data_IF_446210970891
#
_entry.id   IF_446210970891
#
_cell.length_a   1.000
_cell.length_b   1.000
_cell.length_c   1.000
_cell.angle_alpha   90.00
_cell.angle_beta   90.00
_cell.angle_gamma   90.00
#
_symmetry.space_group_name_H-M   'P 1'
#
loop_
_entity.id
_entity.type
_entity.pdbx_description
1 polymer ?
#
# COMPACT_ATOMS: atom_id res chain seq x y z
N UNK A 1 2.91 -16.50 2.91
CA UNK A 1 2.49 -15.39 1.29
C UNK A 1 1.36 -15.04 1.51
N UNK A 2 0.86 -13.77 0.98
CA UNK A 2 -0.46 -13.75 0.82
C UNK A 2 -0.06 -12.75 -0.05
N UNK A 3 -0.87 -12.95 -1.29
CA UNK A 3 -1.33 -11.90 -2.17
C UNK A 3 -2.74 -11.65 -2.31
N UNK A 4 -3.06 -10.24 -2.89
CA UNK A 4 -4.53 -9.84 -2.98
C UNK A 4 -4.66 -9.23 -4.15
N UNK A 5 -5.70 -9.14 -4.91
CA UNK A 5 -6.06 -8.21 -6.27
C UNK A 5 -7.64 -7.85 -5.97
N UNK A 6 -7.40 -6.69 -6.44
CA UNK A 6 -8.80 -6.44 -6.85
C UNK A 6 -8.85 -5.40 -8.44
N UNK A 7 -9.48 -6.17 -9.16
CA UNK A 7 -11.18 -5.93 -9.04
C UNK A 7 -11.89 -7.50 -9.44
N UNK A 8 -12.30 -8.05 -7.89
CA UNK A 8 -13.49 -9.60 -8.69
C UNK A 8 -12.43 -10.00 -7.25
N UNK A 9 -11.89 -9.72 -6.06
CA UNK A 9 -11.52 -10.65 -4.83
C UNK A 9 -10.42 -12.21 -5.13
N UNK A 10 -9.41 -11.67 -5.81
CA UNK A 10 -8.31 -13.09 -5.84
C UNK A 10 -7.09 -12.60 -5.23
N UNK A 11 -7.48 -14.43 -4.02
CA UNK A 11 -6.74 -14.46 -3.08
C UNK A 11 -5.44 -15.01 -3.25
N UNK A 12 -4.43 -15.20 -2.61
CA UNK A 12 -3.27 -16.37 -2.70
C UNK A 12 -3.09 -16.44 -0.81
N UNK A 13 -3.16 -17.25 -0.42
CA UNK A 13 -3.15 -17.54 1.15
C UNK A 13 -1.82 -18.94 1.29
N UNK A 14 -0.97 -19.14 2.36
CA UNK A 14 -0.68 -20.34 2.34
C UNK A 14 -1.03 -20.52 3.78
N UNK A 15 -1.46 -21.68 3.52
CA UNK A 15 -1.98 -22.46 5.09
C UNK A 15 -0.70 -23.13 5.85
N UNK A 16 -1.21 -23.26 7.30
CA UNK A 16 0.31 -23.75 8.38
C UNK A 16 0.64 -25.02 7.84
N UNK A 17 -0.31 -25.95 6.97
CA UNK A 17 -0.01 -27.33 6.48
C UNK A 17 0.92 -27.52 5.35
N UNK A 18 1.23 -25.73 4.98
CA UNK A 18 2.65 -25.72 4.04
C UNK A 18 1.78 -25.76 2.84
N UNK A 19 0.22 -25.45 2.59
CA UNK A 19 0.09 -25.53 1.11
C UNK A 19 -0.58 -24.28 0.85
N UNK A 20 -0.31 -23.81 -0.62
CA UNK A 20 -1.15 -22.55 -0.67
C UNK A 20 -2.26 -23.06 -2.07
N UNK A 21 -3.28 -21.92 -1.12
CA UNK A 21 -4.83 -21.76 -1.71
C UNK A 21 -4.85 -20.48 -2.40
N UNK A 22 -5.42 -20.65 -4.11
CA UNK A 22 -6.00 -19.62 -4.62
C UNK A 22 -6.94 -19.69 -4.80
N UNK A 23 -7.87 -18.20 -4.14
CA UNK A 23 -8.83 -18.01 -3.82
C UNK A 23 -10.00 -16.83 -4.88
N UNK A 24 -11.12 -17.23 -5.29
CA UNK A 24 -11.37 -15.85 -6.34
C UNK A 24 -12.70 -16.24 -6.04
N UNK A 25 -13.62 -14.39 -5.32
CA UNK A 25 -14.75 -14.78 -4.54
C UNK A 25 -14.87 -15.47 -3.58
N UNK A 26 -14.17 -15.53 -3.05
CA UNK A 26 -14.13 -17.17 -1.79
C UNK A 26 -14.46 -18.31 -2.19
N UNK A 27 -14.10 -18.58 -3.44
CA UNK A 27 -13.92 -20.07 -4.19
C UNK A 27 -12.94 -20.78 -4.37
N UNK A 28 -12.18 -21.47 -4.37
CA UNK A 28 -10.92 -21.71 -4.27
C UNK A 28 -11.02 -22.94 -5.22
N UNK A 29 -10.11 -22.12 -6.16
CA UNK A 29 -9.93 -22.63 -7.55
C UNK A 29 -8.92 -23.47 -7.75
N UNK A 30 -7.57 -23.49 -6.92
CA UNK A 30 -6.93 -23.96 -6.57
C UNK A 30 -5.56 -24.36 -5.12
N UNK A 31 -5.58 -25.41 -5.28
CA UNK A 31 -4.93 -25.73 -3.58
C UNK A 31 -3.98 -26.64 -4.19
N UNK A 32 -3.04 -26.48 -3.67
CA UNK A 32 -1.35 -27.45 -4.58
C UNK A 32 0.06 -26.45 -3.30
N UNK A 33 0.83 -27.94 -2.59
CA UNK A 33 2.30 -27.17 -1.95
C UNK A 33 3.16 -26.92 -2.96
N UNK A 34 3.53 -26.83 -4.53
CA UNK A 34 4.01 -25.88 -4.88
C UNK A 34 3.52 -24.22 -5.20
N UNK A 35 4.98 -23.73 -4.42
CA UNK A 35 4.36 -22.42 -4.63
C UNK A 35 4.56 -21.71 -6.03
N UNK A 36 5.11 -22.37 -6.77
CA UNK A 36 5.49 -21.70 -8.50
C UNK A 36 4.30 -21.84 -9.23
N UNK A 37 3.42 -23.29 -8.85
CA UNK A 37 2.12 -23.50 -9.33
C UNK A 37 1.42 -22.41 -9.06
N UNK A 38 1.22 -22.08 -7.56
CA UNK A 38 0.27 -21.20 -7.18
C UNK A 38 0.32 -19.70 -7.75
N UNK A 39 1.63 -19.22 -7.75
CA UNK A 39 1.68 -18.00 -7.76
C UNK A 39 1.95 -18.20 -9.97
N UNK A 40 1.60 -19.32 -10.24
CA UNK A 40 1.69 -18.69 -12.32
C UNK A 40 0.16 -19.12 -12.42
N UNK A 41 -0.98 -19.78 -11.58
CA UNK A 41 -2.29 -19.93 -11.92
C UNK A 41 -3.03 -18.27 -11.41
N UNK A 42 -2.16 -17.69 -10.08
CA UNK A 42 -2.41 -16.75 -9.40
C UNK A 42 -2.46 -15.69 -10.54
N UNK A 43 -1.28 -15.10 -11.15
CA UNK A 43 -1.22 -14.37 -12.52
C UNK A 43 -1.78 -14.48 -13.75
N UNK A 44 -2.44 -15.86 -14.25
CA UNK A 44 -3.38 -16.24 -14.97
C UNK A 44 -4.35 -15.73 -15.05
N UNK A 45 -5.24 -16.20 -13.61
CA UNK A 45 -6.27 -15.52 -13.44
C UNK A 45 -6.19 -13.72 -13.22
N UNK A 46 -5.46 -13.75 -12.48
CA UNK A 46 -5.01 -11.74 -12.82
C UNK A 46 -5.62 -11.33 -13.95
N UNK A 47 -4.66 -11.53 -14.96
CA UNK A 47 -4.49 -11.28 -16.35
C UNK A 47 -6.06 -11.19 -17.21
N UNK A 48 -6.59 -12.54 -16.98
CA UNK A 48 -7.62 -12.97 -17.48
C UNK A 48 -9.41 -11.77 -17.01
N UNK A 49 -9.17 -11.54 -15.34
CA UNK A 49 -9.68 -10.43 -14.55
C UNK A 49 -9.64 -8.67 -15.50
N UNK A 50 -8.01 -8.93 -15.77
CA UNK A 50 -7.51 -7.11 -16.36
C UNK A 50 -8.33 -7.21 -17.44
N UNK A 51 -8.33 -8.45 -18.03
CA UNK A 51 -9.04 -8.17 -20.14
C UNK A 51 -10.29 -7.70 -19.89
N UNK A 52 -11.24 -8.66 -18.79
CA UNK A 52 -12.42 -9.00 -18.97
C UNK A 52 -13.24 -7.52 -17.56
N UNK A 53 -12.22 -6.89 -16.86
CA UNK A 53 -12.29 -5.49 -16.60
C UNK A 53 -10.97 -4.80 -16.92
N UNK A 54 -11.39 -3.94 -18.14
CA UNK A 54 -9.86 -3.10 -18.44
C UNK A 54 -9.92 -1.88 -16.99
N UNK A 55 -9.14 -2.31 -16.84
CA UNK A 55 -8.13 -1.08 -15.48
C UNK A 55 -7.96 0.29 -16.63
N UNK A 56 -8.54 1.11 -16.55
CA UNK A 56 -8.58 2.14 -17.57
C UNK A 56 -7.21 2.44 -18.02
N UNK A 57 -6.56 2.04 -18.77
CA UNK A 57 -5.11 2.14 -19.15
C UNK A 57 -4.78 4.02 -19.24
N UNK A 58 -4.27 3.90 -17.90
CA UNK A 58 -3.87 5.44 -17.20
C UNK A 58 -2.32 5.42 -18.19
N UNK A 59 -2.73 6.48 -18.99
CA UNK A 59 -1.29 6.62 -20.36
C UNK A 59 -0.16 6.58 -19.14
N UNK A 60 0.74 6.72 -20.08
CA UNK A 60 2.04 6.77 -19.19
C UNK A 60 2.32 8.28 -18.90
N UNK A 61 1.77 9.39 -19.21
CA UNK A 61 1.78 10.75 -19.01
C UNK A 61 0.65 10.86 -17.59
N UNK A 62 -0.38 9.68 -17.14
CA UNK A 62 -0.93 10.49 -16.34
C UNK A 62 -0.64 9.79 -15.01
N UNK A 63 0.05 8.50 -15.05
CA UNK A 63 0.75 8.23 -14.21
C UNK A 63 2.28 9.14 -13.97
N UNK A 64 3.19 9.90 -14.06
CA UNK A 64 3.77 10.89 -13.98
C UNK A 64 2.89 12.45 -13.61
N UNK A 65 1.58 12.47 -13.80
CA UNK A 65 1.28 13.44 -13.15
C UNK A 65 0.56 13.37 -11.87
N UNK A 66 -0.43 11.96 -11.55
CA UNK A 66 -0.19 11.04 -10.24
C UNK A 66 0.82 11.09 -9.04
N UNK A 67 1.96 11.04 -9.85
CA UNK A 67 2.65 10.71 -9.48
C UNK A 67 3.42 12.18 -8.45
N UNK A 68 3.66 13.23 -9.28
CA UNK A 68 3.91 14.50 -9.43
C UNK A 68 2.36 14.95 -8.18
N UNK A 69 1.49 14.99 -8.17
CA UNK A 69 0.80 15.24 -7.29
C UNK A 69 1.07 14.39 -5.48
N UNK A 70 0.91 13.13 -5.42
CA UNK A 70 1.56 12.77 -4.27
C UNK A 70 2.76 12.67 -3.77
N UNK A 71 3.95 13.10 -4.79
CA UNK A 71 4.96 13.99 -3.84
C UNK A 71 4.97 15.69 -3.56
N UNK A 72 3.36 16.34 -4.09
CA UNK A 72 3.51 17.91 -4.14
C UNK A 72 2.67 17.50 -3.04
N UNK A 73 1.75 16.49 -2.39
CA UNK A 73 0.74 16.55 -1.11
C UNK A 73 1.51 16.18 0.02
N UNK A 74 2.52 15.02 -0.21
CA UNK A 74 3.49 14.81 0.76
C UNK A 74 4.43 15.81 1.05
N UNK A 75 5.01 16.52 0.25
CA UNK A 75 6.19 18.01 0.42
C UNK A 75 5.17 18.78 1.63
N UNK A 76 4.00 18.70 1.18
CA UNK A 76 3.09 19.79 1.62
C UNK A 76 2.55 19.30 2.98
N UNK A 77 2.08 18.11 3.16
CA UNK A 77 2.02 17.65 4.63
C UNK A 77 3.20 17.46 5.63
N UNK A 78 4.41 17.29 5.16
CA UNK A 78 5.61 17.35 6.20
C UNK A 78 6.25 18.33 6.13
N UNK A 79 5.76 19.67 5.44
CA UNK A 79 5.96 21.06 5.98
C UNK A 79 5.23 22.12 7.33
N UNK A 80 4.54 21.25 7.96
CA UNK A 80 4.07 21.36 9.46
C UNK A 80 5.10 21.32 10.19
N UNK A 81 6.61 21.08 10.33
CA UNK A 81 7.56 20.94 11.05
C UNK A 81 8.49 22.29 11.39
N UNK A 82 7.55 23.46 10.54
CA UNK A 82 8.48 24.64 10.90
C UNK A 82 8.24 25.51 12.14
N UNK A 83 7.84 25.56 13.09
CA UNK A 83 7.18 26.06 13.93
C UNK A 83 7.11 25.28 15.51
N UNK A 84 8.58 25.25 15.99
CA UNK A 84 8.88 24.84 17.57
C UNK A 84 8.34 26.26 18.18
N UNK A 85 7.42 26.26 18.65
CA UNK A 85 7.13 27.47 20.24
C UNK A 85 7.88 27.48 20.76
N UNK A 86 9.01 28.61 21.25
CA UNK A 86 9.84 28.03 22.28
C UNK A 86 9.48 28.41 23.17
N UNK A 87 9.67 27.33 24.19
CA UNK A 87 9.39 27.30 25.67
C UNK A 87 10.11 28.57 26.29
N UNK A 88 10.07 29.91 26.88
CA UNK A 88 10.92 30.34 27.41
C UNK A 88 10.00 29.79 28.96
N UNK A 89 10.89 29.29 29.33
CA UNK A 89 11.14 29.39 30.99
C UNK A 89 12.20 29.81 31.66
N UNK A 90 12.06 30.66 32.29
CA UNK A 90 12.95 31.24 33.01
C UNK A 90 12.05 32.50 34.03
N UNK A 91 11.74 31.50 34.95
CA UNK A 91 11.35 32.54 36.29
C UNK A 91 12.60 32.09 37.04
N UNK A 92 13.06 33.35 37.78
CA UNK A 92 13.79 33.81 38.99
C UNK A 92 15.58 33.80 38.74
N UNK A 93 15.92 35.18 39.07
CA UNK A 93 17.08 35.51 39.87
C UNK A 93 16.52 36.94 40.64
N UNK A 94 16.60 36.40 41.81
CA UNK A 94 16.23 38.25 42.59
C UNK A 94 17.93 38.68 42.51
N UNK A 95 17.53 39.86 42.17
CA UNK A 95 18.66 41.09 42.70
C UNK A 95 18.14 42.45 43.71
N UNK A 96 18.77 42.09 44.47
CA UNK A 96 18.74 43.44 45.51
C UNK A 96 19.48 44.67 45.45
N UNK A 97 18.72 45.64 45.63
CA UNK A 97 19.31 47.14 45.42
C UNK A 97 18.64 48.34 45.76
N UNK A 98 19.11 48.99 47.04
CA UNK A 98 19.02 50.44 46.84
C UNK A 98 17.66 51.00 47.61
#
# INVERSE_FOLDING_TARGET
MKLSFLPGNLHMLRDDSGYFSVTVRRETILRTRSQRLAVSKFNEIRKEMERRFPADRLFREDVGEIRRRIIGDFLVQHNSLGGRRKKTTARSTRTFGG
#
